data_IF_638134246541
#
_entry.id   IF_638134246541
#
_cell.length_a   1.000
_cell.length_b   1.000
_cell.length_c   1.000
_cell.angle_alpha   90.00
_cell.angle_beta   90.00
_cell.angle_gamma   90.00
#
_symmetry.space_group_name_H-M   'P 1'
#
loop_
_entity.id
_entity.type
_entity.pdbx_description
1 polymer ?
#
# COMPACT_ATOMS: atom_id res chain seq x y z
N UNK A 1 -13.04 8.01 -21.11
CA UNK A 1 -14.23 8.29 -20.68
C UNK A 1 -14.89 6.99 -19.54
N UNK A 2 -14.71 7.58 -18.21
CA UNK A 2 -14.31 6.50 -17.02
C UNK A 2 -15.48 7.39 -16.10
N UNK A 3 -16.79 7.66 -16.48
CA UNK A 3 -17.89 8.48 -15.43
C UNK A 3 -19.24 7.52 -15.58
N UNK A 4 -18.93 6.11 -15.53
CA UNK A 4 -20.13 5.56 -15.05
C UNK A 4 -21.53 6.57 -14.07
N UNK A 5 -21.86 7.96 -14.35
CA UNK A 5 -22.78 8.28 -13.62
C UNK A 5 -23.97 7.45 -14.01
N UNK A 6 -24.67 6.97 -12.49
CA UNK A 6 -25.58 6.13 -13.05
C UNK A 6 -26.98 7.00 -12.83
N UNK A 7 -27.13 7.30 -14.42
CA UNK A 7 -28.06 8.17 -14.97
C UNK A 7 -29.53 7.43 -14.31
N UNK A 8 -29.53 5.87 -13.47
CA UNK A 8 -30.64 5.19 -13.76
C UNK A 8 -31.14 5.72 -12.41
N UNK A 9 -30.77 6.42 -11.54
CA UNK A 9 -31.30 6.70 -10.15
C UNK A 9 -31.57 8.61 -10.03
N UNK A 10 -32.09 9.02 -10.36
CA UNK A 10 -32.25 10.83 -9.93
C UNK A 10 -32.11 10.84 -8.43
N UNK A 11 -30.88 10.68 -7.92
CA UNK A 11 -30.46 11.32 -6.93
C UNK A 11 -30.74 12.92 -6.65
N UNK A 12 -30.50 13.49 -7.89
CA UNK A 12 -30.68 14.90 -7.54
C UNK A 12 -31.94 15.52 -7.11
N UNK A 13 -32.84 15.02 -8.00
CA UNK A 13 -34.60 15.20 -7.38
C UNK A 13 -34.79 14.89 -6.08
N UNK A 14 -34.26 13.90 -5.42
CA UNK A 14 -34.60 13.28 -4.32
C UNK A 14 -35.11 14.20 -3.24
N UNK A 15 -36.49 14.70 -2.93
CA UNK A 15 -36.72 15.72 -1.88
C UNK A 15 -36.24 15.34 -0.74
N UNK A 16 -36.07 13.97 0.02
CA UNK A 16 -35.62 13.75 1.32
C UNK A 16 -34.29 13.05 1.58
N UNK A 17 -33.09 13.54 1.17
CA UNK A 17 -31.73 13.11 1.22
C UNK A 17 -31.49 13.00 2.61
N UNK A 18 -31.57 13.48 3.86
CA UNK A 18 -31.67 12.70 5.26
C UNK A 18 -31.76 11.45 5.54
N UNK A 19 -32.86 10.51 4.27
CA UNK A 19 -34.01 9.57 4.54
C UNK A 19 -33.02 8.53 3.28
N UNK A 20 -32.79 9.50 2.26
CA UNK A 20 -31.89 8.71 1.69
C UNK A 20 -30.03 8.37 2.12
N UNK A 21 -29.78 9.37 2.70
CA UNK A 21 -28.41 9.16 3.14
C UNK A 21 -28.27 8.03 4.53
N UNK A 22 -29.54 8.01 5.12
CA UNK A 22 -29.74 7.12 6.30
C UNK A 22 -30.38 5.90 5.89
N UNK A 23 -30.91 5.58 4.39
CA UNK A 23 -30.98 4.16 4.10
C UNK A 23 -29.62 3.43 3.28
N UNK A 24 -28.65 4.48 2.72
CA UNK A 24 -27.65 3.87 2.32
C UNK A 24 -26.89 3.01 3.10
N UNK A 25 -26.32 3.59 4.38
CA UNK A 25 -25.58 3.43 5.49
C UNK A 25 -26.28 2.68 6.25
N UNK A 26 -27.50 1.94 5.70
CA UNK A 26 -28.17 0.79 6.85
C UNK A 26 -29.10 1.34 8.21
N UNK A 27 -29.48 2.62 7.96
CA UNK A 27 -30.28 3.02 9.46
C UNK A 27 -31.95 2.56 8.88
N UNK A 28 -31.93 3.38 7.73
CA UNK A 28 -33.27 2.77 7.05
C UNK A 28 -33.53 1.64 6.18
N UNK A 29 -34.45 1.28 5.69
CA UNK A 29 -34.66 0.16 4.20
C UNK A 29 -34.35 1.41 2.89
N UNK A 30 -33.63 1.06 2.11
CA UNK A 30 -33.64 1.38 0.71
C UNK A 30 -35.30 1.52 0.21
N UNK A 31 -35.81 2.22 -0.61
CA UNK A 31 -36.86 2.73 -0.73
C UNK A 31 -37.10 2.95 -2.42
N UNK A 32 -38.07 2.53 -2.88
CA UNK A 32 -38.52 2.88 -4.67
C UNK A 32 -37.31 2.25 -5.47
N UNK A 33 -36.87 3.12 -6.54
CA UNK A 33 -35.82 2.37 -7.65
C UNK A 33 -34.44 1.82 -6.48
N UNK A 34 -34.16 2.38 -5.83
CA UNK A 34 -32.84 2.11 -5.03
C UNK A 34 -32.70 0.34 -3.64
N UNK A 35 -34.23 0.07 -3.72
CA UNK A 35 -34.45 -1.35 -3.30
C UNK A 35 -33.82 -2.18 -3.78
N UNK A 36 -33.23 -2.79 -5.21
CA UNK A 36 -32.74 -2.87 -5.75
C UNK A 36 -30.72 -3.46 -5.54
N UNK A 37 -30.60 -2.56 -4.92
CA UNK A 37 -29.04 -1.69 -4.38
C UNK A 37 -28.80 -2.73 -3.82
N UNK A 38 -28.64 -3.56 -3.71
CA UNK A 38 -28.00 -4.75 -2.76
C UNK A 38 -26.40 -4.69 -1.98
N UNK A 39 -25.76 -4.46 -3.18
CA UNK A 39 -24.03 -4.25 -2.81
C UNK A 39 -24.18 -2.83 -2.22
N UNK A 40 -23.23 -3.04 -1.14
CA UNK A 40 -22.46 -2.09 -0.41
C UNK A 40 -21.77 -1.07 -0.50
N UNK A 41 -20.74 -1.61 -1.90
CA UNK A 41 -20.08 -0.54 -2.35
C UNK A 41 -20.93 0.37 -3.36
N UNK A 42 -21.89 -0.11 -3.99
CA UNK A 42 -22.53 0.41 -5.35
C UNK A 42 -23.47 1.57 -4.24
N UNK A 43 -23.78 1.08 -3.24
CA UNK A 43 -24.49 1.94 -1.90
C UNK A 43 -23.67 3.53 -1.92
N UNK A 44 -22.78 2.65 -1.22
CA UNK A 44 -21.38 3.92 -1.23
C UNK A 44 -20.89 4.63 -2.16
N UNK A 45 -21.10 4.30 -4.24
CA UNK A 45 -20.72 5.21 -4.70
C UNK A 45 -22.07 5.84 -5.10
N UNK A 46 -23.39 5.86 -5.23
CA UNK A 46 -23.99 5.89 -5.17
C UNK A 46 -24.51 7.09 -3.67
N UNK A 47 -24.08 7.32 -2.49
CA UNK A 47 -23.59 7.85 -1.79
C UNK A 47 -23.22 9.19 -2.11
N UNK A 48 -21.80 8.72 -2.19
CA UNK A 48 -20.98 9.57 -3.15
C UNK A 48 -21.45 10.30 -4.05
N UNK A 49 -22.21 10.14 -4.92
CA UNK A 49 -22.99 10.47 -6.27
C UNK A 49 -24.29 11.53 -5.90
N UNK A 50 -24.46 11.44 -4.37
CA UNK A 50 -25.17 12.35 -3.70
C UNK A 50 -24.81 13.78 -2.95
N UNK A 51 -23.64 13.43 -2.90
CA UNK A 51 -22.87 14.93 -2.07
C UNK A 51 -22.78 16.00 -2.72
N UNK A 52 -22.54 15.86 -4.02
CA UNK A 52 -22.11 17.28 -5.01
C UNK A 52 -22.90 18.07 -5.14
N UNK A 53 -24.37 17.76 -4.45
CA UNK A 53 -25.66 18.19 -4.80
C UNK A 53 -25.42 19.78 -4.02
N UNK A 54 -24.75 20.25 -2.99
CA UNK A 54 -24.58 21.19 -2.58
C UNK A 54 -25.86 22.14 -1.60
N UNK A 55 -26.44 20.69 -0.93
CA UNK A 55 -27.81 20.55 -0.24
C UNK A 55 -27.96 20.58 0.88
N UNK A 56 -28.55 20.99 2.38
CA UNK A 56 -29.06 20.26 3.69
C UNK A 56 -29.74 19.71 3.88
N UNK A 57 -29.30 18.67 4.33
CA UNK A 57 -29.81 17.69 4.61
C UNK A 57 -30.79 17.58 5.75
N UNK A 58 -30.02 17.99 6.87
CA UNK A 58 -30.56 17.85 8.15
C UNK A 58 -31.00 20.00 8.98
N UNK A 59 -32.05 20.79 8.76
CA UNK A 59 -31.85 21.89 9.42
C UNK A 59 -30.82 22.55 8.30
N UNK A 60 -30.21 22.74 8.82
CA UNK A 60 -28.37 23.76 8.16
C UNK A 60 -27.30 22.60 7.85
N UNK A 61 -27.81 21.76 8.23
CA UNK A 61 -26.41 20.81 8.05
C UNK A 61 -26.34 20.64 6.50
N UNK A 62 -25.14 20.52 6.04
CA UNK A 62 -24.93 20.22 4.94
C UNK A 62 -24.66 18.46 4.48
N UNK A 63 -25.46 18.31 3.38
CA UNK A 63 -25.05 16.41 3.06
C UNK A 63 -23.62 16.23 3.68
N UNK A 64 -22.48 16.78 2.81
CA UNK A 64 -21.45 16.10 3.22
C UNK A 64 -21.10 16.19 4.84
N UNK A 65 -20.80 17.19 5.80
CA UNK A 65 -20.95 16.77 6.88
C UNK A 65 -21.62 15.72 7.81
N UNK A 66 -23.03 15.42 7.54
CA UNK A 66 -23.86 14.47 7.79
C UNK A 66 -23.27 13.30 7.54
N UNK A 67 -22.72 12.91 6.14
CA UNK A 67 -22.63 12.19 5.84
C UNK A 67 -20.91 11.25 6.38
N UNK A 68 -20.43 12.84 6.72
CA UNK A 68 -18.67 11.77 7.19
C UNK A 68 -18.60 11.84 8.39
N UNK A 69 -20.01 12.21 9.52
CA UNK A 69 -19.99 11.75 10.72
C UNK A 69 -20.48 10.72 11.17
N UNK A 70 -21.17 11.05 12.52
CA UNK A 70 -21.54 9.89 12.99
C UNK A 70 -22.96 8.84 11.88
N UNK A 71 -23.58 9.94 11.35
CA UNK A 71 -24.87 9.52 10.72
C UNK A 71 -24.46 9.10 9.59
N UNK A 72 -22.92 9.08 8.91
CA UNK A 72 -22.34 8.40 7.96
C UNK A 72 -21.72 7.30 7.88
N UNK A 73 -20.41 7.53 7.69
CA UNK A 73 -19.47 6.13 7.56
C UNK A 73 -19.14 5.93 8.86
N UNK A 74 -18.92 7.02 9.60
CA UNK A 74 -19.05 6.43 11.50
C UNK A 74 -19.78 5.31 11.76
N UNK A 75 -21.28 5.61 11.29
CA UNK A 75 -21.77 4.07 11.50
C UNK A 75 -21.91 3.19 10.77
N UNK A 76 -21.32 3.04 9.23
CA UNK A 76 -20.98 2.30 8.39
C UNK A 76 -20.06 1.49 8.83
N UNK A 77 -19.08 2.08 9.18
CA UNK A 77 -17.91 1.26 9.66
C UNK A 77 -17.90 0.89 10.77
N UNK A 78 -18.39 1.21 11.97
CA UNK A 78 -17.74 1.05 13.19
C UNK A 78 -19.32 0.56 14.21
N UNK A 79 -20.90 0.39 13.54
CA UNK A 79 -21.86 0.22 14.44
C UNK A 79 -22.07 0.91 15.37
N UNK A 80 -21.60 2.78 15.57
CA UNK A 80 -21.70 3.52 16.29
C UNK A 80 -20.64 3.21 17.67
N UNK A 81 -19.66 2.14 17.83
CA UNK A 81 -18.59 1.82 18.30
C UNK A 81 -17.35 2.58 17.91
N UNK A 82 -16.58 3.48 17.69
CA UNK A 82 -15.43 4.38 17.32
C UNK A 82 -14.26 3.41 17.59
N UNK A 83 -14.13 2.46 18.56
CA UNK A 83 -13.51 1.79 19.12
C UNK A 83 -13.35 0.08 18.57
N UNK A 84 -14.34 -0.08 17.43
CA UNK A 84 -14.55 -1.76 17.05
C UNK A 84 -15.22 -1.28 15.91
N UNK A 85 -14.73 -1.29 14.64
CA UNK A 85 -14.93 -1.19 13.27
C UNK A 85 -15.92 -2.36 13.23
N UNK A 86 -17.07 -2.48 13.50
CA UNK A 86 -17.82 -3.88 13.21
C UNK A 86 -19.27 -3.40 12.27
N UNK A 87 -18.99 -2.45 11.99
CA UNK A 87 -20.18 -1.97 11.32
C UNK A 87 -20.95 -2.90 9.90
N UNK A 88 -21.92 -2.91 9.51
CA UNK A 88 -22.35 -3.73 8.40
C UNK A 88 -21.14 -3.70 7.29
N UNK A 89 -20.33 -2.50 6.90
CA UNK A 89 -19.93 -2.64 5.81
C UNK A 89 -18.77 -3.60 5.86
N UNK A 90 -17.88 -3.90 7.30
CA UNK A 90 -17.09 -4.55 7.45
C UNK A 90 -17.76 -6.00 7.30
N UNK A 91 -18.37 -6.41 7.52
CA UNK A 91 -19.25 -7.79 6.52
C UNK A 91 -19.50 -7.95 5.80
N UNK A 92 -19.80 -6.70 4.99
CA UNK A 92 -19.58 -7.16 3.39
C UNK A 92 -18.00 -7.04 2.98
N UNK A 93 -17.00 -6.18 3.42
CA UNK A 93 -15.60 -6.42 3.14
C UNK A 93 -14.99 -7.82 3.35
N UNK A 94 -15.54 -8.52 4.31
CA UNK A 94 -14.86 -9.71 4.69
C UNK A 94 -15.90 -10.82 4.09
N UNK A 95 -16.74 -10.82 3.71
CA UNK A 95 -18.13 -11.46 2.43
C UNK A 95 -16.85 -11.53 0.97
N UNK A 96 -16.87 -10.14 0.72
CA UNK A 96 -16.22 -9.61 -0.61
C UNK A 96 -14.56 -10.03 -1.10
N UNK A 97 -14.09 -10.16 0.36
CA UNK A 97 -12.70 -10.42 -0.09
C UNK A 97 -12.58 -11.81 -0.33
N UNK A 98 -13.17 -12.53 0.78
CA UNK A 98 -13.35 -14.49 0.16
C UNK A 98 -14.05 -14.65 -1.33
N UNK A 99 -14.93 -14.15 -1.58
CA UNK A 99 -15.03 -14.23 -2.68
C UNK A 99 -14.35 -14.17 -3.75
N UNK A 100 -13.53 -12.73 -3.88
CA UNK A 100 -12.14 -12.39 -4.37
C UNK A 100 -11.21 -13.73 -4.43
N UNK A 101 -11.12 -14.01 -3.39
CA UNK A 101 -9.76 -14.98 -3.24
C UNK A 101 -10.27 -16.24 -3.71
N UNK A 102 -11.62 -16.48 -3.72
CA UNK A 102 -12.31 -18.18 -4.29
C UNK A 102 -12.23 -18.07 -5.67
N UNK A 103 -12.11 -16.90 -6.27
CA UNK A 103 -12.34 -16.46 -8.13
C UNK A 103 -11.04 -16.18 -8.41
N UNK A 104 -9.95 -15.85 -7.94
CA UNK A 104 -8.65 -16.01 -8.14
C UNK A 104 -7.54 -17.32 -7.81
N UNK A 105 -8.11 -18.15 -7.07
CA UNK A 105 -7.50 -18.55 -6.26
C UNK A 105 -6.41 -18.25 -5.55
N UNK A 106 -6.89 -17.43 -4.93
CA UNK A 106 -5.71 -16.86 -3.42
C UNK A 106 -5.92 -18.02 -2.26
N UNK A 107 -5.14 -17.89 -1.56
CA UNK A 107 -5.09 -18.84 -0.41
C UNK A 107 -5.75 -17.73 0.51
N UNK A 108 -6.13 -18.47 1.59
CA UNK A 108 -7.57 -18.03 2.44
C UNK A 108 -6.01 -18.37 3.79
N UNK A 109 -5.84 -17.02 4.76
CA UNK A 109 -5.11 -17.86 6.10
C UNK A 109 -6.02 -17.18 7.30
N UNK A 110 -7.10 -17.63 7.89
CA UNK A 110 -8.09 -16.92 8.79
C UNK A 110 -8.20 -15.35 8.79
N UNK A 111 -7.16 -14.06 8.87
CA UNK A 111 -8.15 -13.14 9.03
C UNK A 111 -7.24 -12.43 7.72
N UNK A 112 -6.88 -13.09 6.72
CA UNK A 112 -6.01 -12.77 5.57
C UNK A 112 -6.03 -13.41 4.13
N UNK A 113 -5.41 -12.63 3.11
CA UNK A 113 -5.27 -13.49 1.63
C UNK A 113 -4.53 -13.33 1.01
N UNK A 114 -3.86 -14.11 0.57
CA UNK A 114 -2.53 -14.19 -0.56
C UNK A 114 -2.74 -14.60 -2.03
N UNK A 115 -1.37 -14.45 -2.84
CA UNK A 115 -1.17 -15.19 -3.76
C UNK A 115 -0.29 -15.91 -3.34
N UNK A 116 -0.75 -17.34 -3.68
CA UNK A 116 0.23 -18.61 -3.79
C UNK A 116 1.23 -18.07 -4.28
N UNK A 117 2.52 -19.00 -3.13
CA UNK A 117 3.65 -18.90 -3.84
C UNK A 117 4.08 -19.64 -4.91
N UNK A 118 4.71 -18.82 -6.31
CA UNK A 118 4.90 -19.67 -6.99
C UNK A 118 6.06 -20.90 -6.75
N UNK A 119 6.04 -21.95 -8.18
CA UNK A 119 6.54 -23.00 -8.02
C UNK A 119 7.62 -22.48 -8.16
N UNK A 120 9.27 -22.82 -7.62
CA UNK A 120 10.46 -22.07 -7.42
C UNK A 120 11.28 -23.24 -8.46
N UNK A 121 10.31 -24.71 -8.95
CA UNK A 121 11.34 -25.40 -10.10
C UNK A 121 11.32 -24.56 -11.27
N UNK A 122 10.14 -23.72 -11.81
CA UNK A 122 10.38 -23.74 -13.28
C UNK A 122 11.34 -22.39 -12.93
N UNK A 123 11.97 -21.65 -12.12
CA UNK A 123 12.91 -20.35 -11.84
C UNK A 123 13.81 -20.52 -12.01
N UNK A 124 15.29 -20.08 -12.19
CA UNK A 124 16.49 -20.40 -12.29
C UNK A 124 16.95 -20.47 -11.05
N UNK A 125 18.13 -21.46 -10.54
CA UNK A 125 19.02 -21.78 -9.24
C UNK A 125 19.01 -20.39 -8.65
N UNK A 126 18.69 -20.30 -7.47
CA UNK A 126 18.71 -19.60 -6.55
C UNK A 126 17.95 -18.26 -6.30
N UNK A 127 16.74 -18.50 -6.88
CA UNK A 127 15.46 -18.03 -6.75
C UNK A 127 14.67 -18.56 -5.16
N UNK A 128 14.15 -17.71 -4.58
CA UNK A 128 13.52 -17.43 -3.56
C UNK A 128 12.09 -16.91 -3.19
N UNK A 129 11.32 -16.98 -2.77
CA UNK A 129 10.27 -16.30 -2.24
C UNK A 129 9.93 -16.72 -0.65
N UNK A 130 9.16 -15.24 -0.88
CA UNK A 130 8.63 -15.17 1.42
C UNK A 130 7.63 -14.63 1.03
N UNK A 131 6.38 -14.96 1.98
CA UNK A 131 5.38 -14.70 2.73
C UNK A 131 5.52 -13.80 4.24
N UNK A 132 5.72 -12.98 4.22
CA UNK A 132 5.70 -12.43 5.56
C UNK A 132 4.69 -11.99 6.15
N UNK A 133 3.67 -12.84 7.42
CA UNK A 133 3.09 -12.37 7.85
C UNK A 133 2.45 -11.40 9.12
N UNK A 134 2.08 -10.32 8.97
CA UNK A 134 2.23 -9.16 10.05
C UNK A 134 0.67 -8.65 10.36
N UNK A 135 0.88 -7.85 11.54
CA UNK A 135 -0.63 -7.43 11.71
C UNK A 135 -0.22 -5.59 12.19
N UNK A 136 -1.14 -4.76 11.55
CA UNK A 136 -0.98 -3.43 11.61
C UNK A 136 -0.60 -2.75 12.92
N UNK A 137 0.72 -2.21 13.06
CA UNK A 137 0.87 -1.70 14.83
C UNK A 137 -0.24 0.12 15.05
N UNK A 138 -0.06 0.36 13.78
CA UNK A 138 -0.43 1.45 13.46
C UNK A 138 -1.24 1.46 11.95
N UNK A 139 -2.75 2.19 11.58
CA UNK A 139 -3.33 1.92 10.49
C UNK A 139 -2.72 2.67 9.29
N UNK A 140 -3.35 2.09 8.07
CA UNK A 140 -2.32 2.12 6.92
C UNK A 140 -3.33 3.13 6.72
N UNK A 141 -2.78 4.47 5.75
CA UNK A 141 -3.34 5.29 4.77
C UNK A 141 -2.25 5.06 3.43
N UNK A 142 -3.71 5.38 2.40
CA UNK A 142 -3.59 6.01 1.40
C UNK A 142 -4.52 6.43 0.44
N UNK A 143 -3.95 7.11 -0.78
CA UNK A 143 -4.66 7.71 -1.62
C UNK A 143 -5.50 6.80 -2.23
N UNK A 144 -6.68 6.76 -2.82
CA UNK A 144 -7.18 6.45 -4.11
C UNK A 144 -7.51 7.54 -5.03
N UNK A 145 -7.44 7.27 -6.33
CA UNK A 145 -7.49 8.19 -7.58
C UNK A 145 -8.89 8.28 -8.18
N UNK A 146 -9.94 8.03 -7.15
CA UNK A 146 -11.43 8.58 -7.34
C UNK A 146 -11.56 9.94 -6.81
N UNK A 147 -12.55 10.53 -7.66
CA UNK A 147 -12.12 11.98 -8.03
C UNK A 147 -13.93 11.87 -7.30
N UNK A 148 -14.85 11.56 -7.16
CA UNK A 148 -16.17 11.43 -6.38
C UNK A 148 -16.35 10.69 -5.46
N UNK A 149 -16.11 11.30 -4.24
CA UNK A 149 -15.82 10.22 -2.95
C UNK A 149 -16.40 11.05 -1.62
N UNK A 150 -16.86 10.28 -1.17
CA UNK A 150 -17.47 10.81 0.27
C UNK A 150 -16.69 12.01 1.28
N UNK A 151 -15.29 11.37 1.32
CA UNK A 151 -14.23 12.30 1.98
C UNK A 151 -13.04 11.89 1.11
N UNK A 152 -12.13 13.38 1.62
CA UNK A 152 -11.22 13.68 0.22
C UNK A 152 -9.82 13.06 0.27
N UNK A 153 -9.74 12.06 1.44
CA UNK A 153 -8.68 11.41 1.43
C UNK A 153 -9.49 9.51 2.13
N UNK A 154 -9.62 9.18 0.46
CA UNK A 154 -10.30 7.66 0.36
C UNK A 154 -9.13 6.62 0.52
N UNK A 155 -8.83 5.47 0.91
CA UNK A 155 -8.16 4.67 1.61
C UNK A 155 -8.25 4.01 -0.26
N UNK A 156 -6.79 3.78 -0.81
CA UNK A 156 -7.05 2.64 -1.89
C UNK A 156 -7.64 1.43 -1.84
N UNK A 157 -8.33 1.08 -3.19
CA UNK A 157 -9.25 0.13 -3.27
C UNK A 157 -9.35 -0.57 -4.68
N UNK A 158 -8.97 -2.25 -4.75
CA UNK A 158 -8.99 -3.04 -5.98
C UNK A 158 -10.10 -2.67 -6.97
N UNK A 159 -10.19 -2.33 -8.37
CA UNK A 159 -11.34 -1.73 -8.90
C UNK A 159 -12.60 -2.34 -9.14
N UNK A 160 -12.16 -3.92 -8.83
CA UNK A 160 -13.69 -5.11 -9.08
C UNK A 160 -14.18 -4.77 -8.12
N UNK A 161 -14.07 -5.85 -6.83
CA UNK A 161 -13.65 -6.15 -5.50
C UNK A 161 -14.20 -4.75 -4.68
N UNK A 162 -13.83 -3.86 -4.61
CA UNK A 162 -13.84 -2.40 -3.72
C UNK A 162 -13.16 -3.01 -2.50
N UNK A 163 -12.22 -3.84 -2.53
CA UNK A 163 -11.18 -4.26 -1.35
C UNK A 163 -10.35 -3.27 -0.49
N UNK A 164 -9.83 -2.76 0.41
CA UNK A 164 -9.00 -1.96 0.38
C UNK A 164 -7.63 -2.46 0.37
N UNK A 165 -6.75 -2.17 -0.44
CA UNK A 165 -5.34 -3.09 -0.88
C UNK A 165 -3.87 -2.03 -1.00
N UNK A 166 -2.82 -3.06 -1.07
CA UNK A 166 -1.27 -2.52 -1.04
C UNK A 166 -1.25 -2.97 -2.33
N UNK A 167 -0.38 -2.15 -2.99
CA UNK A 167 -0.40 -2.30 -4.96
C UNK A 167 1.03 -3.20 -4.48
N UNK A 168 0.94 -3.63 -5.78
CA UNK A 168 2.50 -4.45 -5.50
C UNK A 168 3.73 -2.95 -5.76
N UNK A 169 3.16 -2.20 -6.96
CA UNK A 169 3.97 -1.20 -7.36
C UNK A 169 4.62 -0.07 -5.89
N UNK A 170 3.00 -0.33 -4.65
CA UNK A 170 3.63 0.68 -3.79
C UNK A 170 4.29 -0.10 -2.84
N UNK A 171 4.45 -1.86 -2.80
CA UNK A 171 5.63 -2.90 -1.75
C UNK A 171 6.35 -2.20 -2.04
N UNK A 172 7.18 -2.71 -3.78
CA UNK A 172 8.29 -1.56 -4.22
C UNK A 172 8.85 -0.45 -3.84
N UNK A 173 8.02 0.76 -3.72
CA UNK A 173 8.63 1.80 -3.53
C UNK A 173 8.62 1.89 -2.07
N UNK A 174 7.89 1.40 -1.29
CA UNK A 174 8.28 0.98 0.55
C UNK A 174 9.40 0.31 0.74
N UNK A 175 9.81 -0.35 0.11
CA UNK A 175 10.80 -1.64 0.41
C UNK A 175 12.35 -0.58 -0.36
N UNK A 176 11.94 -0.25 -1.30
CA UNK A 176 13.09 0.53 -2.12
C UNK A 176 13.84 1.66 -1.11
N UNK A 177 12.32 2.59 -0.72
CA UNK A 177 12.51 3.44 0.07
C UNK A 177 13.02 3.12 1.75
N UNK A 178 12.83 2.18 1.95
CA UNK A 178 13.24 1.54 3.39
C UNK A 178 14.60 1.31 3.09
N UNK A 179 15.10 0.71 2.52
CA UNK A 179 16.63 0.01 1.91
C UNK A 179 17.74 1.52 1.61
N UNK A 180 17.14 2.50 0.59
CA UNK A 180 17.92 3.37 0.44
C UNK A 180 17.74 4.52 1.58
N UNK A 181 17.43 4.45 2.35
CA UNK A 181 17.36 5.29 3.34
C UNK A 181 18.51 4.37 4.03
N UNK A 182 18.32 3.19 5.07
CA UNK A 182 19.75 2.75 5.28
C UNK A 182 20.75 2.64 5.13
N UNK A 183 20.93 2.39 3.47
CA UNK A 183 22.21 2.76 2.47
C UNK A 183 22.49 4.33 3.35
N UNK A 184 22.02 5.55 3.18
CA UNK A 184 21.79 6.88 3.20
C UNK A 184 22.98 7.34 4.67
N UNK A 185 21.74 6.28 5.78
CA UNK A 185 21.94 6.36 7.27
C UNK A 185 23.47 5.86 7.70
N UNK A 186 23.87 4.74 6.72
CA UNK A 186 25.02 4.12 7.45
C UNK A 186 26.50 5.08 7.31
N UNK A 187 26.47 5.59 6.41
CA UNK A 187 27.87 7.21 6.42
C UNK A 187 29.38 5.92 5.27
N UNK A 188 28.72 5.30 4.80
CA UNK A 188 29.48 4.27 4.00
C UNK A 188 30.96 4.81 3.13
N UNK A 189 31.96 3.91 3.39
CA UNK A 189 32.76 4.75 1.94
C UNK A 189 32.47 4.49 0.76
N UNK A 190 33.05 5.46 0.27
CA UNK A 190 32.65 5.58 -1.05
C UNK A 190 32.26 4.55 -2.28
N UNK A 191 33.15 3.28 -2.01
CA UNK A 191 33.33 2.17 -2.62
C UNK A 191 32.54 1.19 -2.34
N UNK A 192 31.99 0.96 -1.02
CA UNK A 192 30.82 -0.14 -0.10
C UNK A 192 29.53 0.71 -0.34
N UNK A 193 29.65 2.18 -0.52
CA UNK A 193 28.49 3.14 -1.09
C UNK A 193 28.11 2.71 -2.09
N UNK A 194 28.71 2.48 -3.28
CA UNK A 194 28.73 2.31 -4.66
C UNK A 194 28.51 1.10 -5.03
N UNK A 195 28.99 0.16 -4.19
CA UNK A 195 28.44 -1.11 -4.28
C UNK A 195 26.94 -1.92 -3.79
N UNK A 196 26.60 -0.97 -2.72
CA UNK A 196 25.42 -1.34 -2.04
C UNK A 196 24.52 -0.66 -3.18
N UNK A 197 24.83 0.16 -3.45
CA UNK A 197 23.53 1.26 -4.47
C UNK A 197 23.65 0.43 -5.38
N UNK A 198 24.52 -0.56 -6.25
CA UNK A 198 24.89 -1.39 -7.30
C UNK A 198 23.59 -2.56 -6.83
N UNK A 199 23.81 -3.14 -5.91
CA UNK A 199 22.78 -4.23 -5.77
C UNK A 199 21.30 -3.57 -5.47
N UNK A 200 21.14 -2.80 -5.40
CA UNK A 200 19.76 -1.91 -5.04
C UNK A 200 19.25 -1.80 -6.17
N UNK A 201 20.12 -1.24 -7.45
CA UNK A 201 19.70 -1.30 -9.06
C UNK A 201 19.43 -2.86 -9.09
N UNK A 202 20.12 -3.66 -9.00
CA UNK A 202 19.62 -5.08 -9.47
C UNK A 202 18.46 -5.76 -8.77
N UNK A 203 18.04 -5.28 -7.35
CA UNK A 203 17.16 -6.15 -6.83
C UNK A 203 15.70 -5.57 -7.65
N UNK A 204 15.48 -3.97 -7.78
CA UNK A 204 14.68 -3.00 -8.00
C UNK A 204 14.42 -2.58 -9.33
N UNK A 205 15.49 -2.95 -10.34
CA UNK A 205 15.74 -2.38 -11.70
C UNK A 205 16.67 -1.11 -11.59
N UNK A 206 16.39 -0.40 -12.63
CA UNK A 206 17.14 0.86 -12.72
C UNK A 206 16.70 2.04 -11.96
N UNK A 207 17.53 2.95 -11.67
CA UNK A 207 17.09 4.40 -11.23
C UNK A 207 16.51 4.60 -12.29
N UNK A 208 15.91 5.80 -11.59
CA UNK A 208 14.77 6.70 -12.71
C UNK A 208 15.41 8.18 -12.28
N UNK A 209 15.41 8.81 -13.57
CA UNK A 209 16.32 9.99 -13.30
C UNK A 209 17.88 10.15 -14.26
N UNK A 210 17.99 9.29 -14.57
CA UNK A 210 19.70 8.76 -15.04
C UNK A 210 18.99 8.56 -17.02
N UNK A 211 18.74 10.43 -17.69
CA UNK A 211 18.77 10.73 -19.22
C UNK A 211 19.75 11.07 -19.37
N UNK A 212 20.03 11.10 -20.75
CA UNK A 212 21.57 11.41 -21.40
C UNK A 212 21.61 13.74 -21.38
N UNK A 213 22.24 14.00 -20.66
CA UNK A 213 22.77 15.25 -19.83
C UNK A 213 21.71 15.42 -18.90
N UNK A 214 20.94 14.37 -18.27
CA UNK A 214 20.07 15.17 -17.13
C UNK A 214 20.24 13.93 -15.92
N UNK A 215 20.65 14.28 -14.91
CA UNK A 215 20.32 13.37 -13.51
C UNK A 215 19.44 14.24 -12.67
N UNK A 216 18.33 13.52 -12.48
CA UNK A 216 17.71 14.10 -11.19
C UNK A 216 16.81 12.80 -10.46
N UNK A 217 15.94 13.25 -9.41
CA UNK A 217 15.45 12.76 -8.79
C UNK A 217 16.08 11.47 -7.85
N UNK A 218 15.58 10.36 -7.90
CA UNK A 218 16.48 9.17 -7.02
C UNK A 218 18.24 9.11 -7.33
N UNK A 219 18.52 9.19 -8.90
CA UNK A 219 20.14 9.17 -9.27
C UNK A 219 20.55 10.45 -8.49
N UNK A 220 20.21 11.73 -8.90
CA UNK A 220 20.84 12.52 -8.45
C UNK A 220 20.70 12.82 -7.13
N UNK A 221 19.88 12.31 -6.12
CA UNK A 221 19.64 12.31 -4.58
C UNK A 221 20.69 11.37 -4.20
N UNK A 222 20.71 10.13 -4.77
CA UNK A 222 22.25 9.09 -4.45
C UNK A 222 23.45 9.43 -4.82
N UNK A 223 23.39 10.45 -5.89
CA UNK A 223 24.96 10.33 -6.40
C UNK A 223 25.27 11.89 -5.23
N UNK A 224 24.49 12.59 -4.40
CA UNK A 224 24.63 13.94 -3.90
C UNK A 224 24.92 13.03 -2.37
N UNK A 225 24.67 12.01 -1.61
CA UNK A 225 24.75 11.19 -0.45
C UNK A 225 26.02 10.69 -0.56
N UNK A 226 26.56 10.29 -1.41
CA UNK A 226 27.77 8.64 -1.74
C UNK A 226 28.35 10.03 -2.60
N UNK A 227 28.73 10.79 -3.27
CA UNK A 227 29.57 11.60 -3.20
C UNK A 227 30.39 11.22 -4.97
N UNK A 228 31.40 11.78 -5.52
CA UNK A 228 31.37 12.07 -6.76
C UNK A 228 32.28 10.26 -6.97
N UNK A 229 32.74 10.16 -6.33
CA UNK A 229 33.62 8.69 -6.29
C UNK A 229 32.54 7.10 -6.38
N UNK A 230 31.89 7.79 -5.38
CA UNK A 230 30.93 6.14 -5.22
C UNK A 230 30.17 6.51 -6.56
N UNK A 231 29.74 7.72 -7.36
CA UNK A 231 28.73 7.79 -8.27
C UNK A 231 29.41 7.46 -9.72
N UNK A 232 30.93 7.40 -9.61
CA UNK A 232 31.73 6.72 -10.96
C UNK A 232 31.67 5.47 -10.14
N UNK A 233 31.89 4.91 -9.54
CA UNK A 233 32.17 3.14 -9.07
C UNK A 233 30.64 2.17 -9.29
N UNK A 234 29.84 3.12 -8.92
CA UNK A 234 28.56 2.61 -8.86
C UNK A 234 27.89 2.48 -10.72
N UNK A 235 28.51 3.41 -11.44
CA UNK A 235 28.02 3.31 -12.77
C UNK A 235 28.64 2.47 -13.47
N UNK A 236 30.51 2.82 -13.60
CA UNK A 236 31.29 1.23 -13.44
C UNK A 236 30.70 0.10 -13.45
N UNK A 237 30.26 -0.10 -12.18
CA UNK A 237 29.86 -1.80 -11.93
C UNK A 237 28.57 -1.87 -12.87
N UNK A 238 27.62 -1.18 -12.87
CA UNK A 238 26.44 -1.38 -13.55
C UNK A 238 26.51 -1.32 -15.46
N UNK A 239 27.67 -0.42 -15.86
CA UNK A 239 28.27 -0.43 -17.22
C UNK A 239 28.70 -2.20 -17.65
N UNK A 240 29.60 -2.59 -16.77
CA UNK A 240 30.73 -3.72 -16.90
C UNK A 240 29.83 -5.11 -16.50
N UNK A 241 28.41 -4.75 -16.00
CA UNK A 241 27.72 -5.94 -15.33
C UNK A 241 26.60 -6.29 -16.66
N UNK A 242 26.07 -5.35 -17.34
CA UNK A 242 25.53 -5.46 -19.08
C UNK A 242 26.48 -4.84 -20.00
N UNK A 243 27.60 -5.02 -20.12
CA UNK A 243 28.55 -4.84 -21.24
C UNK A 243 28.21 -3.54 -21.83
N UNK A 244 27.85 -2.57 -21.56
CA UNK A 244 27.51 -1.74 -21.58
C UNK A 244 28.62 -0.71 -22.13
N UNK A 245 29.16 0.27 -23.04
CA UNK A 245 30.51 1.31 -23.24
C UNK A 245 29.95 2.61 -22.40
N UNK A 246 31.07 2.90 -22.34
CA UNK A 246 31.21 4.90 -21.41
C UNK A 246 30.53 5.76 -22.44
N UNK A 247 30.01 5.48 -23.72
CA UNK A 247 29.86 6.72 -24.46
C UNK A 247 28.43 6.43 -24.89
N UNK A 248 28.11 5.30 -24.11
CA UNK A 248 25.88 4.53 -24.06
C UNK A 248 25.70 5.41 -23.26
N UNK A 249 24.14 5.35 -23.06
CA UNK A 249 23.28 5.77 -22.10
C UNK A 249 23.41 4.55 -20.79
N UNK A 250 22.83 4.72 -20.13
CA UNK A 250 22.54 4.00 -18.78
C UNK A 250 21.86 2.54 -19.35
N UNK A 251 22.00 1.42 -18.73
CA UNK A 251 20.60 0.66 -19.41
C UNK A 251 19.59 0.67 -18.43
N UNK A 252 18.50 0.49 -19.32
CA UNK A 252 17.12 0.37 -18.64
C UNK A 252 16.98 -1.46 -18.70
N UNK A 253 16.99 -1.62 -17.08
CA UNK A 253 16.61 -3.43 -17.00
C UNK A 253 15.88 -3.14 -16.03
N UNK A 254 14.95 -5.00 -15.64
CA UNK A 254 14.29 -5.26 -14.67
C UNK A 254 15.07 -5.98 -13.59
N UNK A 255 14.58 -5.03 -12.28
CA UNK A 255 15.17 -5.90 -11.04
C UNK A 255 15.19 -7.85 -10.95
N UNK A 256 15.36 -8.01 -9.96
CA UNK A 256 15.12 -9.66 -9.58
C UNK A 256 14.03 -9.42 -8.57
N UNK A 257 13.26 -8.17 -8.02
CA UNK A 257 12.46 -8.66 -7.34
C UNK A 257 10.88 -8.18 -7.85
N UNK A 258 10.00 -8.92 -7.43
CA UNK A 258 8.76 -9.46 -7.71
C UNK A 258 7.57 -9.17 -6.57
N UNK A 259 6.83 -7.98 -6.84
CA UNK A 259 5.93 -7.69 -5.64
C UNK A 259 4.40 -8.31 -5.63
N UNK A 260 4.16 -8.83 -5.00
CA UNK A 260 2.23 -8.81 -5.13
C UNK A 260 1.81 -7.67 -4.22
N UNK A 261 0.44 -8.10 -4.45
CA UNK A 261 -0.48 -6.61 -3.59
C UNK A 261 -1.16 -7.58 -2.69
N UNK A 262 -1.58 -7.15 -1.56
CA UNK A 262 -1.77 -7.51 0.06
C UNK A 262 -3.34 -6.87 0.30
N UNK A 263 -4.18 -7.57 -0.02
CA UNK A 263 -5.82 -6.78 0.22
C UNK A 263 -5.84 -6.95 1.76
N UNK A 264 -7.12 -6.41 2.02
CA UNK A 264 -7.37 -6.06 3.69
C UNK A 264 -9.32 -6.09 3.63
N UNK A 265 -9.66 -7.16 4.69
CA UNK A 265 -11.08 -7.28 5.13
C UNK A 265 -11.73 -6.20 5.57
N UNK A 266 -10.87 -4.93 5.80
CA UNK A 266 -11.64 -3.95 6.84
C UNK A 266 -11.12 -2.56 6.51
N UNK A 267 -12.09 -1.51 6.90
CA UNK A 267 -12.30 -0.26 6.50
C UNK A 267 -12.44 0.70 7.72
N UNK A 268 -11.44 1.67 7.90
CA UNK A 268 -11.72 2.74 9.01
C UNK A 268 -11.47 4.13 8.55
N UNK A 269 -12.08 4.77 9.82
CA UNK A 269 -11.85 6.24 9.85
C UNK A 269 -10.72 7.09 10.35
N UNK A 270 -9.47 7.82 10.13
CA UNK A 270 -8.92 8.56 11.05
C UNK A 270 -9.13 9.89 10.76
N UNK A 271 -9.00 10.44 12.15
CA UNK A 271 -9.08 12.42 11.89
C UNK A 271 -7.74 13.00 12.38
N UNK A 272 -7.20 13.80 11.34
CA UNK A 272 -6.14 14.52 11.75
C UNK A 272 -6.30 16.08 11.50
N UNK A 273 -6.53 16.36 13.04
CA UNK A 273 -6.75 18.09 13.16
C UNK A 273 -5.49 19.16 13.14
N UNK A 274 -5.18 19.42 12.41
CA UNK A 274 -3.62 20.71 12.07
C UNK A 274 -3.91 21.71 13.13
N UNK A 275 -3.39 21.59 13.73
CA UNK A 275 -3.25 23.14 14.64
C UNK A 275 -2.20 24.38 14.85
N UNK A 276 -2.62 25.45 14.18
CA UNK A 276 -1.60 25.96 13.84
C UNK A 276 -0.69 26.59 15.44
N UNK A 277 0.24 27.01 15.19
CA UNK A 277 1.09 27.19 16.30
C UNK A 277 1.15 28.62 16.83
N UNK A 278 0.38 29.59 16.10
CA UNK A 278 0.23 30.56 17.67
C UNK A 278 -1.37 30.75 17.95
N UNK A 279 -2.22 29.82 17.76
CA UNK A 279 -3.69 29.69 18.65
C UNK A 279 -3.75 28.42 19.16
N UNK A 280 -3.18 27.37 19.07
CA UNK A 280 -3.13 26.12 19.63
C UNK A 280 -4.39 25.49 19.00
N UNK A 281 -5.39 25.79 18.00
CA UNK A 281 -6.95 25.26 18.32
C UNK A 281 -6.74 24.80 16.84
N UNK A 282 -6.99 23.96 16.35
CA UNK A 282 -7.21 23.30 14.83
C UNK A 282 -9.12 23.31 14.62
N UNK A 283 -8.89 23.93 13.63
CA UNK A 283 -10.66 24.21 13.42
C UNK A 283 -11.41 23.15 12.09
N UNK A 284 -10.31 22.73 11.48
CA UNK A 284 -10.95 21.94 10.44
C UNK A 284 -10.40 20.56 10.13
N UNK A 285 -10.87 19.60 11.30
CA UNK A 285 -10.29 18.23 10.79
C UNK A 285 -10.44 17.69 9.77
N UNK A 286 -9.57 16.92 9.48
CA UNK A 286 -9.14 16.20 8.17
C UNK A 286 -9.61 14.73 7.97
N UNK A 287 -10.09 13.97 7.20
CA UNK A 287 -11.36 12.75 7.38
C UNK A 287 -10.13 12.24 6.31
N UNK A 288 -9.66 10.51 7.16
CA UNK A 288 -8.57 9.72 6.37
C UNK A 288 -9.55 8.69 6.44
N UNK A 289 -9.43 7.74 4.87
CA UNK A 289 -9.49 6.48 5.15
C UNK A 289 -8.84 5.68 5.37
N UNK A 290 -8.67 5.01 5.87
CA UNK A 290 -7.41 3.60 6.13
C UNK A 290 -8.15 2.12 6.11
N UNK A 291 -6.70 1.57 6.43
CA UNK A 291 -7.14 0.35 7.21
C UNK A 291 -7.04 0.17 8.56
N UNK A 292 -7.55 -0.12 9.49
CA UNK A 292 -7.38 0.24 11.09
C UNK A 292 -6.00 -0.69 11.42
N UNK A 293 -5.65 -0.55 12.31
CA UNK A 293 -4.73 -0.80 13.54
C UNK A 293 -5.14 -2.10 14.11
N UNK A 294 -4.68 -3.26 14.12
CA UNK A 294 -4.73 -4.58 14.42
C UNK A 294 -5.32 -5.36 13.01
N UNK A 295 -5.32 -4.49 12.40
CA UNK A 295 -6.10 -5.64 10.49
C UNK A 295 -4.82 -6.26 10.57
N UNK A 296 -4.76 -7.89 9.89
CA UNK A 296 -3.83 -8.51 9.34
C UNK A 296 -3.05 -8.70 8.09
N UNK A 297 -2.41 -8.53 7.36
CA UNK A 297 -2.25 -8.93 5.97
C UNK A 297 -0.81 -9.48 6.20
N UNK A 298 -0.33 -9.90 4.44
CA UNK A 298 0.74 -10.35 4.03
C UNK A 298 1.55 -10.17 3.19
N UNK A 299 2.92 -9.53 3.33
CA UNK A 299 4.04 -9.16 2.19
C UNK A 299 4.45 -9.81 1.56
N UNK A 300 4.27 -10.30 0.60
CA UNK A 300 4.55 -11.43 -0.81
C UNK A 300 5.50 -10.88 -1.42
N UNK A 301 6.68 -11.49 -1.62
CA UNK A 301 7.83 -11.36 -2.57
C UNK A 301 8.81 -12.26 -3.13
N UNK A 302 8.43 -12.59 -4.70
CA UNK A 302 9.28 -13.54 -5.52
C UNK A 302 11.09 -12.88 -5.71
N UNK A 303 12.07 -13.45 -5.85
CA UNK A 303 13.49 -13.28 -6.05
C UNK A 303 13.49 -13.93 -7.54
N UNK A 304 14.26 -13.47 -8.35
CA UNK A 304 14.10 -14.65 -9.48
C UNK A 304 15.69 -13.99 -10.01
N UNK A 305 17.14 -14.58 -10.09
CA UNK A 305 18.19 -14.06 -10.48
C UNK A 305 18.64 -14.43 -12.43
N UNK A 306 17.78 -12.88 -12.80
CA UNK A 306 17.28 -13.05 -14.13
C UNK A 306 18.87 -13.68 -15.13
N UNK A 307 19.79 -13.33 -14.55
CA UNK A 307 21.28 -13.35 -14.89
C UNK A 307 21.33 -14.72 -14.80
N UNK A 308 21.15 -15.75 -13.80
CA UNK A 308 22.00 -16.77 -13.42
C UNK A 308 22.88 -16.76 -12.51
N UNK A 309 23.33 -15.82 -12.16
CA UNK A 309 24.85 -15.19 -10.91
C UNK A 309 24.97 -15.89 -10.21
N UNK A 310 26.26 -16.26 -9.34
CA UNK A 310 26.54 -17.13 -8.23
C UNK A 310 25.86 -16.69 -6.99
N UNK A 311 25.68 -18.13 -6.28
CA UNK A 311 25.11 -18.21 -5.56
C UNK A 311 25.22 -17.48 -4.36
N UNK A 312 26.77 -16.82 -4.20
CA UNK A 312 26.33 -15.87 -2.56
C UNK A 312 26.00 -14.72 -3.27
N UNK A 313 25.82 -14.46 -4.70
CA UNK A 313 25.12 -13.23 -4.36
C UNK A 313 23.78 -13.40 -4.18
N UNK A 314 23.14 -14.26 -4.34
CA UNK A 314 21.92 -14.57 -4.30
C UNK A 314 21.52 -14.22 -2.87
N UNK A 315 22.38 -15.06 -2.09
CA UNK A 315 22.37 -15.17 -0.62
C UNK A 315 22.50 -13.86 -0.19
N UNK A 316 23.49 -13.03 -0.44
CA UNK A 316 23.87 -11.64 0.11
C UNK A 316 22.35 -10.84 -0.02
N UNK A 317 21.86 -10.65 -1.47
CA UNK A 317 20.67 -10.32 -1.81
C UNK A 317 19.67 -10.82 -0.76
N UNK A 318 19.54 -11.97 -0.47
CA UNK A 318 18.44 -12.16 0.33
C UNK A 318 18.38 -11.59 1.93
N UNK A 319 20.09 -11.72 2.16
CA UNK A 319 19.78 -11.26 3.70
C UNK A 319 19.70 -9.42 3.74
N UNK A 320 20.33 -8.91 2.60
CA UNK A 320 20.12 -7.39 2.41
C UNK A 320 18.30 -6.96 2.51
N UNK A 321 17.54 -7.78 2.29
CA UNK A 321 16.11 -7.97 1.56
C UNK A 321 15.26 -8.10 2.76
N UNK A 322 16.13 -9.10 4.08
CA UNK A 322 15.28 -9.36 4.87
C UNK A 322 15.53 -8.37 6.04
N UNK A 323 16.47 -7.52 5.63
CA UNK A 323 17.22 -6.70 7.38
C UNK A 323 15.95 -5.35 6.16
N UNK A 324 15.85 -4.95 5.34
CA UNK A 324 15.22 -3.92 4.38
C UNK A 324 13.58 -4.44 4.76
N UNK A 325 12.92 -5.42 4.65
CA UNK A 325 11.88 -5.88 4.99
C UNK A 325 11.41 -5.49 6.09
N UNK A 326 12.11 -6.03 7.04
CA UNK A 326 12.24 -5.93 8.82
C UNK A 326 12.12 -3.67 9.25
N UNK A 327 13.13 -3.26 8.39
CA UNK A 327 12.63 -1.95 8.17
C UNK A 327 11.76 -0.87 7.76
N UNK A 328 11.09 -1.55 6.74
CA UNK A 328 10.26 -0.62 6.09
C UNK A 328 8.83 -1.58 7.31
N UNK A 329 8.68 -2.87 7.81
CA UNK A 329 7.47 -2.84 8.09
C UNK A 329 7.56 -2.36 9.70
N UNK A 330 8.89 -3.00 10.36
CA UNK A 330 8.87 -2.01 11.62
C UNK A 330 9.00 -0.95 12.09
N UNK A 331 9.87 -0.21 11.37
CA UNK A 331 10.39 0.86 11.94
C UNK A 331 9.74 2.49 10.94
N UNK A 332 9.98 2.49 9.46
CA UNK A 332 9.78 3.31 9.05
C UNK A 332 7.98 3.21 8.35
N UNK A 333 7.71 2.21 8.26
CA UNK A 333 6.09 1.79 7.80
C UNK A 333 6.02 1.91 6.52
N UNK A 334 4.63 1.53 5.80
CA UNK A 334 4.53 2.23 4.51
C UNK A 334 2.94 2.86 4.24
N UNK A 335 2.29 2.81 3.18
CA UNK A 335 1.79 3.70 2.74
C UNK A 335 2.25 5.59 2.66
N UNK A 336 1.24 6.25 3.28
CA UNK A 336 1.18 7.31 3.10
C UNK A 336 1.37 7.67 4.87
N UNK A 337 2.02 9.10 5.02
CA UNK A 337 1.86 9.43 6.27
C UNK A 337 3.36 8.49 7.48
N UNK A 338 4.05 8.04 6.72
CA UNK A 338 5.27 7.20 7.14
C UNK A 338 5.55 8.14 8.36
N UNK A 339 6.12 9.20 8.21
CA UNK A 339 6.70 10.32 9.20
C UNK A 339 6.33 10.21 10.37
N UNK A 340 4.85 10.28 10.61
CA UNK A 340 4.33 10.41 11.86
C UNK A 340 3.81 8.85 12.79
N UNK A 341 4.30 7.81 11.95
CA UNK A 341 4.37 6.50 11.84
C UNK A 341 3.42 5.23 11.68
N UNK A 342 2.44 6.17 10.40
CA UNK A 342 1.41 5.42 10.07
C UNK A 342 2.42 3.81 9.44
N UNK A 343 1.52 3.22 9.51
CA UNK A 343 1.82 1.58 7.87
C UNK A 343 2.88 1.11 8.80
N UNK A 344 2.93 1.37 9.99
CA UNK A 344 4.34 -0.30 11.11
C UNK A 344 3.35 -1.09 11.44
N UNK A 345 3.93 -2.28 11.26
CA UNK A 345 3.00 -3.81 11.80
C UNK A 345 4.33 -4.09 12.92
N UNK A 346 3.48 -5.00 13.57
CA UNK A 346 4.43 -6.25 14.39
C UNK A 346 3.70 -8.03 13.38
N UNK A 347 5.32 -8.22 13.30
CA UNK A 347 5.42 -9.13 11.92
C UNK A 347 5.11 -10.96 13.33
N UNK A 348 4.24 -11.66 12.85
CA UNK A 348 4.12 -12.86 13.09
C UNK A 348 5.20 -14.23 12.55
N UNK A 349 6.35 -14.18 12.90
CA UNK A 349 7.37 -15.10 12.82
C UNK A 349 6.86 -16.64 12.26
N UNK A 350 6.35 -16.99 13.44
CA UNK A 350 5.10 -18.42 13.27
C UNK A 350 4.57 -18.62 12.14
N UNK A 351 3.83 -17.46 11.37
CA UNK A 351 2.66 -17.52 10.04
C UNK A 351 3.25 -17.44 9.38
N UNK A 352 4.69 -16.84 9.13
CA UNK A 352 5.63 -16.71 7.73
C UNK A 352 6.55 -17.83 7.00
N UNK A 353 6.42 -17.60 6.14
CA UNK A 353 7.07 -18.86 5.33
C UNK A 353 7.94 -18.34 4.66
N UNK A 354 8.87 -19.20 4.29
CA UNK A 354 9.70 -18.60 3.39
C UNK A 354 10.56 -19.99 2.18
N UNK A 355 10.42 -19.70 1.06
CA UNK A 355 10.93 -20.79 0.30
C UNK A 355 12.11 -20.72 -0.18
N UNK A 356 13.21 -21.80 -0.36
CA UNK A 356 12.92 -22.72 0.22
C UNK A 356 13.36 -22.97 1.86
N UNK A 357 12.92 -24.17 2.38
CA UNK A 357 12.77 -23.98 3.78
C UNK A 357 14.56 -23.91 4.37
N UNK A 358 15.44 -24.54 3.68
CA UNK A 358 16.44 -23.83 4.15
C UNK A 358 17.17 -22.81 4.52
N UNK A 359 16.16 -21.86 3.42
CA UNK A 359 16.53 -20.48 3.89
C UNK A 359 16.06 -19.63 5.33
N UNK A 360 15.05 -20.26 5.63
CA UNK A 360 14.51 -19.74 6.93
C UNK A 360 15.38 -19.05 7.98
N UNK A 361 16.30 -20.09 8.19
CA UNK A 361 16.99 -19.80 9.24
C UNK A 361 17.69 -18.34 8.92
N UNK A 362 17.99 -18.31 7.52
CA UNK A 362 19.48 -17.55 7.37
C UNK A 362 18.26 -16.49 7.48
N UNK A 363 16.98 -16.00 6.81
CA UNK A 363 16.29 -15.04 6.96
C UNK A 363 16.11 -14.26 8.25
N UNK A 364 15.68 -15.20 9.38
CA UNK A 364 15.23 -14.68 10.84
C UNK A 364 16.54 -14.38 11.39
N UNK A 365 18.01 -14.61 10.96
CA UNK A 365 19.50 -14.23 11.61
C UNK A 365 19.00 -12.81 10.72
N UNK A 366 19.25 -12.72 9.87
CA UNK A 366 19.22 -11.51 8.91
C UNK A 366 18.32 -10.25 9.47
N UNK A 367 17.08 -11.00 9.82
CA UNK A 367 16.26 -10.29 10.32
C UNK A 367 16.43 -9.62 11.98
N UNK A 368 17.34 -10.70 12.82
CA UNK A 368 17.78 -10.03 13.97
C UNK A 368 18.79 -9.15 14.17
N UNK A 369 19.64 -9.25 12.83
CA UNK A 369 20.87 -8.10 12.83
C UNK A 369 20.68 -7.31 12.67
N UNK A 370 21.13 -6.27 13.43
CA UNK A 370 21.14 -4.53 13.26
C UNK A 370 21.89 -3.34 12.70
#
# INVERSE_FOLDING_TARGET
MKHEFWAEFDLYGTQDKRRAIEAFVGKQPLFSLWENITDEAARQAMLAQLLPTEEECARRTKCKDYVKGKNGLQRWYYAGDLRNPRGVFQTFLYKRIRCMASILGLANHKAAINSPIPDLSIFPTGSWAMQVHFTLRKPYLSKDDVDFYIIDNPVKKEWVFKVPYVASSQWKGALRAAMVRELVEEQLEPEEFAKRRYRLVLLFGDEKGEEPGSIKGLAEYLDRMGGQEAAQHFRKMVREHFGVPDDKPMPHFRGRLHFYPTFFDRIGLEAINPHPRDTGAGKNPLYFECVPAGTSGIFTLLYVPLDAGPKDEATADFKAVARGVRAMLTTYGFGAKTSSGYGVADVLKNQSQIVPPDLEKVFWKAWEEK
#
